data_IF_171205648232
#
_entry.id   IF_171205648232
#
_cell.length_a   1.000
_cell.length_b   1.000
_cell.length_c   1.000
_cell.angle_alpha   90.00
_cell.angle_beta   90.00
_cell.angle_gamma   90.00
#
_symmetry.space_group_name_H-M   'P 1'
#
loop_
_entity.id
_entity.type
_entity.pdbx_description
1 polymer ?
#
# COMPACT_ATOMS: atom_id res chain seq x y z
N UNK A 1 1.95 6.68 16.07
CA UNK A 1 3.07 6.05 14.96
C UNK A 1 2.39 5.29 14.10
N UNK A 2 2.40 6.03 13.33
CA UNK A 2 2.02 5.46 11.52
C UNK A 2 2.76 4.53 11.23
N UNK A 3 2.65 3.52 10.87
CA UNK A 3 3.93 2.79 10.40
C UNK A 3 3.86 3.04 9.38
N UNK A 4 5.27 2.72 8.38
CA UNK A 4 5.40 3.04 6.74
C UNK A 4 4.64 1.79 6.34
N UNK A 5 4.55 0.57 6.45
CA UNK A 5 3.49 -0.66 6.41
C UNK A 5 1.69 -0.31 6.23
N UNK A 6 1.29 0.72 7.04
CA UNK A 6 0.13 1.42 7.60
C UNK A 6 -0.22 2.30 6.43
N UNK A 7 0.78 3.07 5.84
CA UNK A 7 0.95 4.32 5.07
C UNK A 7 0.91 4.07 3.46
N UNK A 8 1.52 2.89 3.29
CA UNK A 8 1.34 1.92 2.06
C UNK A 8 0.27 1.15 1.81
N UNK A 9 -0.22 0.66 2.48
CA UNK A 9 -1.57 -0.05 2.52
C UNK A 9 -2.85 1.14 2.46
N UNK A 10 -2.78 2.13 3.31
CA UNK A 10 -3.85 3.30 3.00
C UNK A 10 -3.57 3.96 1.52
N UNK A 11 -2.71 4.13 1.28
CA UNK A 11 -2.20 5.21 0.14
C UNK A 11 -2.90 4.39 -1.45
N UNK A 12 -2.62 2.59 -0.99
CA UNK A 12 -3.44 1.84 -2.01
C UNK A 12 -4.99 2.00 -2.01
N UNK A 13 -5.15 1.43 -0.73
CA UNK A 13 -6.88 0.91 -0.35
C UNK A 13 -7.96 1.93 -0.57
N UNK A 14 -7.54 3.34 0.13
CA UNK A 14 -8.52 4.71 0.00
C UNK A 14 -9.12 4.65 -1.72
N UNK A 15 -7.74 5.31 -2.34
CA UNK A 15 -7.98 5.42 -3.98
C UNK A 15 -9.17 4.50 -4.17
N UNK A 16 -8.86 2.96 -4.46
CA UNK A 16 -9.40 1.68 -4.46
C UNK A 16 -10.63 2.01 -4.49
N UNK A 17 -10.99 1.85 -2.88
CA UNK A 17 -12.36 1.96 -2.55
C UNK A 17 -12.81 3.03 -2.47
N UNK A 18 -13.29 4.60 -2.77
CA UNK A 18 -13.36 5.60 -3.77
C UNK A 18 -14.12 5.64 -4.70
N UNK A 19 -13.28 4.92 -5.81
CA UNK A 19 -13.63 4.25 -6.94
C UNK A 19 -14.43 3.45 -6.89
N UNK A 20 -14.55 2.22 -6.18
CA UNK A 20 -15.28 1.16 -6.18
C UNK A 20 -16.77 2.19 -5.92
N UNK A 21 -17.01 2.98 -4.57
CA UNK A 21 -18.02 3.07 -3.98
C UNK A 21 -18.66 4.22 -4.96
N UNK A 22 -18.16 5.05 -6.02
CA UNK A 22 -18.65 5.83 -6.87
C UNK A 22 -19.40 5.33 -7.88
N UNK A 23 -18.18 4.19 -8.46
CA UNK A 23 -18.82 2.96 -9.82
C UNK A 23 -20.10 2.17 -9.55
N UNK A 24 -19.74 1.43 -8.16
CA UNK A 24 -20.80 0.15 -8.26
C UNK A 24 -21.75 0.50 -6.58
N UNK A 25 -21.43 1.85 -6.12
CA UNK A 25 -23.03 2.03 -4.91
C UNK A 25 -23.77 1.05 -5.10
N UNK A 26 -24.19 1.72 -6.52
CA UNK A 26 -25.99 0.83 -6.92
C UNK A 26 -26.49 -0.43 -7.06
N UNK A 27 -25.39 -1.19 -7.32
CA UNK A 27 -24.91 -2.31 -7.26
C UNK A 27 -24.28 -3.12 -5.76
N UNK A 28 -24.92 -3.02 -4.61
CA UNK A 28 -24.04 -3.24 -3.27
C UNK A 28 -24.09 -4.47 -2.93
N UNK A 29 -23.90 -5.98 -3.52
CA UNK A 29 -23.77 -6.90 -3.96
C UNK A 29 -21.66 -6.80 -4.47
N UNK A 30 -22.29 -6.45 -5.33
CA UNK A 30 -20.82 -6.07 -6.05
C UNK A 30 -19.82 -5.10 -5.57
N UNK A 31 -20.23 -4.41 -4.99
CA UNK A 31 -19.45 -3.09 -3.93
C UNK A 31 -19.04 -3.90 -3.03
N UNK A 32 -19.77 -4.83 -2.08
CA UNK A 32 -19.22 -5.79 -0.94
C UNK A 32 -18.11 -6.59 -1.49
N UNK A 33 -18.12 -7.31 -2.86
CA UNK A 33 -17.12 -8.38 -3.20
C UNK A 33 -15.96 -6.92 -3.75
N UNK A 34 -15.84 -6.27 -3.95
CA UNK A 34 -14.89 -5.43 -4.52
C UNK A 34 -14.14 -5.31 -3.50
N UNK A 35 -14.72 -5.01 -1.94
CA UNK A 35 -14.21 -4.32 -0.79
C UNK A 35 -13.25 -5.62 -0.03
N UNK A 36 -14.19 -7.03 -0.15
CA UNK A 36 -13.36 -7.81 -0.13
C UNK A 36 -12.35 -8.60 -0.64
N UNK A 37 -12.31 -8.14 -2.09
CA UNK A 37 -11.21 -8.26 -2.39
C UNK A 37 -9.81 -7.52 -2.35
N UNK A 38 -10.60 -5.68 -2.24
CA UNK A 38 -9.54 -5.30 -1.31
C UNK A 38 -9.09 -5.07 -0.42
N UNK A 39 -9.64 -6.00 0.29
CA UNK A 39 -8.62 -6.62 1.73
C UNK A 39 -8.14 -7.56 1.83
N UNK A 40 -8.20 -8.48 1.14
CA UNK A 40 -7.43 -9.72 0.66
C UNK A 40 -6.50 -9.17 -0.18
N UNK A 41 -6.11 -8.69 -1.45
CA UNK A 41 -5.01 -8.00 -1.96
C UNK A 41 -4.38 -6.94 -1.06
N UNK A 42 -4.72 -6.63 -0.25
CA UNK A 42 -4.06 -5.58 0.80
C UNK A 42 -3.28 -5.98 1.60
N UNK A 43 -4.22 -7.46 2.36
CA UNK A 43 -3.55 -8.22 3.35
C UNK A 43 -2.57 -8.87 2.84
N UNK A 44 -2.42 -9.08 1.20
CA UNK A 44 -1.60 -10.03 0.60
C UNK A 44 -0.71 -9.13 0.91
N UNK A 45 -0.65 -8.11 0.66
CA UNK A 45 0.52 -7.05 0.33
C UNK A 45 0.93 -6.32 1.39
N UNK A 46 0.42 -6.96 2.45
CA UNK A 46 1.13 -7.05 3.95
C UNK A 46 1.74 -7.47 4.48
N UNK A 47 1.12 -8.90 3.87
CA UNK A 47 2.79 -10.10 3.95
C UNK A 47 3.62 -10.18 3.40
N UNK A 48 3.46 -9.82 2.44
CA UNK A 48 4.77 -9.69 1.61
C UNK A 48 5.30 -8.36 1.72
N UNK A 49 5.43 -7.94 2.52
CA UNK A 49 6.21 -6.72 3.09
C UNK A 49 5.90 -5.18 1.67
N UNK A 50 5.71 -5.44 0.91
CA UNK A 50 5.55 -4.59 -0.77
C UNK A 50 4.59 -3.50 0.40
N UNK A 51 3.84 -3.09 0.96
CA UNK A 51 2.92 -1.98 1.62
C UNK A 51 4.53 -1.04 2.40
N UNK A 52 5.33 -1.99 3.08
CA UNK A 52 6.40 -0.80 3.35
C UNK A 52 7.51 -0.20 2.69
N UNK A 53 7.59 -1.03 1.23
CA UNK A 53 8.42 -0.11 0.17
C UNK A 53 8.33 1.07 -0.12
N UNK A 54 6.27 0.86 -0.19
CA UNK A 54 5.08 1.53 -0.93
C UNK A 54 5.09 2.86 0.50
N UNK A 55 5.16 2.36 1.35
CA UNK A 55 4.93 3.51 2.64
C UNK A 55 6.03 4.57 2.64
N UNK A 56 7.66 3.81 2.43
CA UNK A 56 8.57 4.37 2.58
C UNK A 56 9.02 5.40 1.15
N UNK A 57 8.43 4.88 -0.16
CA UNK A 57 8.43 6.08 -1.29
C UNK A 57 7.61 6.78 -1.18
N UNK A 58 6.81 6.85 -0.27
CA UNK A 58 5.27 8.20 -0.32
C UNK A 58 5.89 8.86 0.98
N UNK A 59 6.93 8.58 2.09
CA UNK A 59 7.02 8.92 2.82
C UNK A 59 8.66 9.88 2.34
N UNK A 60 9.43 9.47 1.55
CA UNK A 60 10.86 9.92 1.28
C UNK A 60 11.54 9.64 2.02
N UNK A 61 11.34 8.24 2.94
CA UNK A 61 12.64 8.04 3.80
C UNK A 61 13.41 7.22 3.05
N UNK A 62 14.58 7.57 2.99
CA UNK A 62 15.56 6.94 2.48
C UNK A 62 15.87 6.11 3.06
N UNK A 63 15.83 4.76 2.44
CA UNK A 63 15.74 3.27 2.91
C UNK A 63 17.07 3.31 3.82
N UNK A 64 16.65 2.46 5.05
CA UNK A 64 17.73 2.44 6.38
C UNK A 64 18.49 1.27 6.13
N UNK A 65 17.92 0.29 4.79
CA UNK A 65 18.49 -0.66 4.33
C UNK A 65 19.61 -0.96 3.18
N UNK A 66 19.78 0.83 2.57
CA UNK A 66 20.67 0.93 1.86
C UNK A 66 21.97 0.82 2.45
N UNK A 67 22.34 -0.71 2.26
CA UNK A 67 24.31 -0.72 2.15
C UNK A 67 24.69 0.44 1.65
N UNK A 68 25.74 1.17 2.59
CA UNK A 68 26.68 2.18 1.50
C UNK A 68 27.68 1.46 0.49
N UNK A 69 27.02 1.41 -0.45
CA UNK A 69 27.92 1.34 -1.56
C UNK A 69 29.33 1.38 -1.08
N UNK A 70 30.14 0.27 -1.17
CA UNK A 70 31.56 0.87 -0.53
C UNK A 70 32.37 1.73 -1.64
N UNK A 71 32.65 3.05 -0.73
CA UNK A 71 33.40 3.80 -1.98
C UNK A 71 34.31 3.71 -2.53
N UNK A 72 34.24 3.24 -3.73
CA UNK A 72 35.62 2.87 -4.30
C UNK A 72 36.64 3.83 -4.35
N UNK A 73 37.45 3.73 -3.44
CA UNK A 73 39.28 4.39 -3.50
C UNK A 73 39.81 4.53 -4.53
N UNK A 74 39.87 5.85 -5.03
CA UNK A 74 40.55 6.06 -6.48
C UNK A 74 40.71 7.65 -5.95
#
# INVERSE_FOLDING_TARGET
MLTAKLVGALVLAIPLLLIAWIMLRRQRPVFLFAVALLLVGTGYLMATGATDDIGHLVLGAKDPTAVPAAQPAN
#
